data_IF_635297172587
#
_entry.id   IF_635297172587
#
_cell.length_a   1.000
_cell.length_b   1.000
_cell.length_c   1.000
_cell.angle_alpha   90.00
_cell.angle_beta   90.00
_cell.angle_gamma   90.00
#
_symmetry.space_group_name_H-M   'P 1'
#
loop_
_entity.id
_entity.type
_entity.pdbx_description
1 polymer ?
#
# COMPACT_ATOMS: atom_id res chain seq x y z
N UNK A 1 15.89 0.56 9.87
CA UNK A 1 16.19 -1.38 9.76
C UNK A 1 16.26 -1.59 8.58
N UNK A 2 16.17 -2.75 8.09
CA UNK A 2 15.48 -3.43 6.84
C UNK A 2 14.43 -3.98 6.94
N UNK A 3 13.28 -3.33 5.98
CA UNK A 3 12.10 -4.74 5.45
C UNK A 3 12.13 -5.13 4.13
N UNK A 4 10.92 -5.84 3.74
CA UNK A 4 10.70 -6.38 2.56
C UNK A 4 9.34 -5.77 2.04
N UNK A 5 9.54 -5.46 0.98
CA UNK A 5 8.46 -4.76 0.16
C UNK A 5 8.41 -5.65 -0.77
N UNK A 6 6.83 -5.80 -1.54
CA UNK A 6 6.56 -6.41 -2.79
C UNK A 6 6.47 -5.34 -3.59
N UNK A 7 7.07 -5.07 -5.40
CA UNK A 7 6.84 -4.55 -6.22
C UNK A 7 6.36 -5.28 -7.64
N UNK A 8 5.27 -4.77 -8.14
CA UNK A 8 5.18 -5.07 -9.40
C UNK A 8 6.00 -5.17 -10.76
N UNK A 9 6.38 -6.49 -11.08
CA UNK A 9 7.12 -6.41 -12.48
C UNK A 9 7.05 -5.72 -13.57
N UNK A 10 7.65 -5.60 -14.00
CA UNK A 10 7.05 -4.04 -15.36
C UNK A 10 6.10 -4.77 -16.50
N UNK A 11 5.89 -6.11 -16.37
CA UNK A 11 4.76 -6.67 -16.80
C UNK A 11 3.18 -6.82 -16.34
N UNK A 12 3.32 -6.10 -14.78
CA UNK A 12 2.33 -6.51 -13.53
C UNK A 12 1.59 -7.45 -13.56
N UNK A 13 2.59 -8.86 -14.19
CA UNK A 13 1.82 -10.28 -13.62
C UNK A 13 2.41 -10.79 -12.38
N UNK A 14 3.60 -10.76 -11.21
CA UNK A 14 3.96 -11.14 -10.60
C UNK A 14 4.54 -9.66 -9.40
N UNK A 15 4.32 -10.16 -8.01
CA UNK A 15 5.09 -9.14 -7.31
C UNK A 15 6.31 -9.77 -6.62
N UNK A 16 7.48 -9.20 -7.01
CA UNK A 16 9.22 -9.53 -6.50
C UNK A 16 9.00 -9.20 -5.19
N UNK A 17 9.81 -9.43 -4.08
CA UNK A 17 10.19 -9.21 -3.02
C UNK A 17 11.75 -8.44 -3.56
N UNK A 18 11.59 -7.08 -2.20
CA UNK A 18 12.47 -6.16 -2.61
C UNK A 18 12.92 -5.63 -1.19
N UNK A 19 14.21 -5.83 -0.91
CA UNK A 19 15.14 -5.44 0.82
C UNK A 19 15.22 -3.70 0.63
N UNK A 20 14.37 -2.66 1.63
CA UNK A 20 14.21 -1.54 1.63
C UNK A 20 14.64 -1.15 3.11
N UNK A 21 15.51 0.11 3.34
CA UNK A 21 15.78 0.55 4.64
C UNK A 21 14.46 1.46 4.87
N UNK A 22 13.78 0.92 5.61
CA UNK A 22 12.62 2.09 6.67
C UNK A 22 13.41 2.45 7.93
N UNK A 23 12.66 3.82 8.42
CA UNK A 23 13.03 4.32 9.67
C UNK A 23 12.31 3.09 10.60
N UNK A 24 12.46 2.83 12.10
CA UNK A 24 12.58 2.06 12.80
C UNK A 24 11.33 2.33 13.63
N UNK A 25 11.13 3.90 13.95
CA UNK A 25 9.87 4.21 14.25
C UNK A 25 8.63 4.04 12.91
N UNK A 26 7.67 3.42 14.04
CA UNK A 26 6.50 2.98 12.98
C UNK A 26 6.81 2.27 11.94
N UNK A 27 7.29 1.01 11.70
CA UNK A 27 7.99 0.05 10.84
C UNK A 27 6.98 -0.02 9.62
N UNK A 28 5.64 0.03 9.98
CA UNK A 28 4.59 -0.53 9.40
C UNK A 28 4.00 0.45 8.59
N UNK A 29 4.12 2.01 8.74
CA UNK A 29 3.93 3.13 8.22
C UNK A 29 4.79 3.97 7.19
N UNK A 30 6.25 3.10 7.51
CA UNK A 30 6.77 3.52 7.26
C UNK A 30 7.63 2.66 5.88
N UNK A 31 7.21 1.17 6.10
CA UNK A 31 6.97 0.29 4.51
C UNK A 31 6.13 0.38 3.73
N UNK A 32 4.99 0.80 4.07
CA UNK A 32 3.60 1.99 3.36
C UNK A 32 4.14 2.74 2.64
N UNK A 33 4.93 3.75 3.18
CA UNK A 33 5.59 4.66 2.26
C UNK A 33 6.08 4.85 1.44
N UNK A 34 7.53 3.39 1.81
CA UNK A 34 8.07 3.10 0.57
C UNK A 34 7.71 2.31 -0.89
N UNK A 35 6.23 2.13 -0.79
CA UNK A 35 5.83 1.10 -1.71
C UNK A 35 5.08 2.53 -2.31
N UNK A 36 4.32 3.74 -1.76
CA UNK A 36 4.04 4.78 -2.23
C UNK A 36 4.96 5.99 -3.01
N UNK A 37 6.01 5.68 -2.40
CA UNK A 37 7.27 6.43 -3.25
C UNK A 37 7.50 6.03 -4.54
N UNK A 38 7.41 4.65 -4.84
CA UNK A 38 7.83 3.81 -5.84
C UNK A 38 7.53 4.56 -6.75
N UNK A 39 8.23 5.06 -8.32
CA UNK A 39 8.18 5.26 -9.43
C UNK A 39 7.07 4.18 -10.41
N UNK A 40 6.20 5.18 -10.74
CA UNK A 40 5.31 4.58 -11.43
C UNK A 40 4.25 3.81 -11.19
N UNK A 41 3.96 3.81 -9.74
CA UNK A 41 3.25 3.19 -8.50
C UNK A 41 1.57 3.94 -9.38
N UNK A 42 1.83 5.48 -9.63
CA UNK A 42 0.35 6.48 -9.12
C UNK A 42 0.74 7.80 -9.71
N UNK A 43 -0.22 8.35 -10.99
CA UNK A 43 0.18 10.19 -10.40
C UNK A 43 -1.07 10.63 -10.05
N UNK A 44 -1.21 10.08 -8.64
CA UNK A 44 -2.50 10.79 -7.46
C UNK A 44 -1.39 11.55 -6.95
N UNK A 45 -2.18 12.41 -6.36
CA UNK A 45 -1.59 13.71 -5.00
C UNK A 45 -2.33 12.71 -4.19
N UNK A 46 -1.56 12.50 -2.68
CA UNK A 46 -2.19 12.05 -1.63
C UNK A 46 -1.34 12.84 -0.97
N UNK A 47 -2.78 13.66 0.35
CA UNK A 47 -2.40 14.66 0.88
C UNK A 47 -1.95 13.78 2.50
N UNK A 48 -1.96 12.21 2.85
CA UNK A 48 -1.50 11.84 3.41
C UNK A 48 -1.85 9.95 3.57
N UNK A 49 -1.44 9.32 4.42
CA UNK A 49 -1.78 7.96 4.65
C UNK A 49 -1.67 7.43 5.87
N UNK A 50 -2.32 6.25 6.30
CA UNK A 50 -2.66 6.05 7.58
C UNK A 50 -2.34 4.26 7.53
N UNK A 51 -2.39 3.80 8.34
CA UNK A 51 -2.41 2.05 8.81
C UNK A 51 -2.94 1.71 9.57
N UNK A 52 -4.01 1.15 9.59
CA UNK A 52 -4.17 0.83 11.21
C UNK A 52 -4.83 -0.69 11.25
N UNK A 53 -4.71 -1.79 12.12
CA UNK A 53 -4.42 -2.95 12.32
C UNK A 53 -5.64 -3.31 13.32
N UNK A 54 -6.78 -4.00 12.93
CA UNK A 54 -7.42 -4.48 14.13
C UNK A 54 -6.68 -5.94 14.55
N UNK A 55 -6.74 -6.05 15.84
CA UNK A 55 -6.14 -7.13 16.41
C UNK A 55 -7.06 -8.68 16.27
N UNK A 56 -7.98 -8.34 16.55
CA UNK A 56 -9.41 -9.50 16.48
C UNK A 56 -9.19 -9.96 14.99
N UNK A 57 -9.61 -9.21 14.24
CA UNK A 57 -10.05 -9.49 12.86
C UNK A 57 -8.63 -9.83 12.01
N UNK A 58 -7.41 -9.38 12.74
CA UNK A 58 -6.05 -9.48 11.77
C UNK A 58 -6.73 -8.71 10.45
N UNK A 59 -7.43 -7.66 10.72
CA UNK A 59 -7.22 -6.91 8.73
C UNK A 59 -6.54 -5.39 9.11
N UNK A 60 -5.58 -5.33 8.16
CA UNK A 60 -5.17 -4.07 8.34
C UNK A 60 -6.34 -3.32 7.10
N UNK A 61 -6.22 -1.69 7.70
CA UNK A 61 -7.25 -1.09 6.90
C UNK A 61 -6.23 0.55 6.16
N UNK A 62 -5.63 0.30 5.05
CA UNK A 62 -4.94 1.57 4.88
C UNK A 62 -5.21 2.36 4.03
N UNK A 63 -5.35 3.43 4.87
CA UNK A 63 -6.79 4.70 4.38
C UNK A 63 -5.51 5.49 3.64
N UNK A 64 -5.66 5.55 2.31
CA UNK A 64 -4.77 6.63 1.21
C UNK A 64 -5.53 7.74 0.88
N UNK A 65 -5.26 8.84 1.63
CA UNK A 65 -6.03 9.88 1.42
C UNK A 65 -5.81 10.89 0.43
N UNK A 66 -6.71 10.66 -0.78
CA UNK A 66 -6.62 11.61 -2.31
C UNK A 66 -6.70 12.77 -1.79
N UNK A 67 -5.69 14.13 -2.37
CA UNK A 67 -5.91 15.06 -2.69
C UNK A 67 -7.20 15.78 -3.29
N UNK A 68 -7.70 16.81 -2.19
CA UNK A 68 -8.89 17.18 -3.45
C UNK A 68 -8.44 17.75 -4.96
N UNK A 69 -7.16 17.75 -4.71
CA UNK A 69 -7.10 18.31 -5.96
C UNK A 69 -6.19 17.47 -6.92
N UNK A 70 -6.33 16.52 -6.84
CA UNK A 70 -5.95 15.41 -7.33
C UNK A 70 -6.78 15.28 -8.63
N UNK A 71 -5.96 15.09 -9.68
CA UNK A 71 -6.76 15.32 -11.25
C UNK A 71 -7.14 13.54 -11.58
N UNK A 72 -7.01 12.48 -10.78
CA UNK A 72 -7.23 11.47 -11.10
C UNK A 72 -7.51 10.87 -9.58
N UNK A 73 -8.79 10.08 -9.77
CA UNK A 73 -8.97 9.16 -8.94
C UNK A 73 -9.04 7.73 -8.64
N UNK A 74 -9.14 6.86 -7.56
CA UNK A 74 -8.04 5.22 -7.42
C UNK A 74 -9.28 4.57 -8.74
N UNK A 75 -9.93 4.87 -8.51
CA UNK A 75 -11.34 4.30 -9.42
C UNK A 75 -10.80 4.16 -10.94
N UNK A 76 -9.95 5.76 -11.21
CA UNK A 76 -9.28 5.21 -12.75
C UNK A 76 -7.60 5.17 -12.93
N UNK A 77 -7.69 4.23 -12.02
CA UNK A 77 -6.15 3.50 -12.66
C UNK A 77 -6.49 2.48 -13.36
N UNK A 78 -5.91 2.08 -14.05
CA UNK A 78 -5.85 1.04 -15.16
C UNK A 78 -5.34 -0.18 -14.23
N UNK A 79 -5.90 -1.43 -14.82
CA UNK A 79 -5.51 -2.42 -14.02
C UNK A 79 -3.56 -2.89 -13.53
N UNK A 80 -3.14 -2.58 -13.73
CA UNK A 80 -1.78 -2.61 -13.72
C UNK A 80 -1.23 -1.89 -12.58
N UNK A 81 -2.04 -0.55 -12.57
CA UNK A 81 -1.43 0.60 -12.07
C UNK A 81 -2.38 0.04 -10.44
N UNK A 82 -3.57 -0.56 -11.12
CA UNK A 82 -4.30 -1.24 -9.41
C UNK A 82 -3.23 -2.64 -8.57
N UNK A 83 -2.82 -2.92 -9.87
CA UNK A 83 -1.80 -4.54 -8.97
C UNK A 83 -0.29 -3.98 -8.48
N UNK A 84 0.09 -3.06 -9.23
CA UNK A 84 1.18 -2.47 -8.48
C UNK A 84 1.20 -1.43 -7.17
N UNK A 85 0.21 -0.59 -7.54
CA UNK A 85 -0.19 -0.30 -5.65
C UNK A 85 -1.13 -1.47 -5.29
N UNK A 86 -1.90 -1.81 -5.04
CA UNK A 86 -3.02 -2.66 -4.19
C UNK A 86 -2.66 -4.07 -3.58
N UNK A 87 -1.92 -4.38 -5.20
CA UNK A 87 -1.50 -6.19 -4.87
C UNK A 87 -0.21 -5.88 -4.25
N UNK A 88 0.79 -4.87 -4.61
CA UNK A 88 1.98 -4.40 -3.22
C UNK A 88 1.93 -4.03 -2.02
N UNK A 89 0.71 -3.69 -1.58
CA UNK A 89 0.53 -2.87 -0.48
C UNK A 89 0.18 -4.28 -0.10
N UNK A 90 -0.93 -5.24 -0.39
CA UNK A 90 -1.36 -6.34 0.02
C UNK A 90 -0.08 -7.07 0.44
N UNK A 91 0.09 -7.62 -0.03
CA UNK A 91 1.27 -8.19 -0.65
C UNK A 91 2.40 -8.06 0.95
N UNK A 92 2.79 -7.08 0.58
CA UNK A 92 3.37 -6.89 1.33
C UNK A 92 3.23 -6.65 3.09
N UNK A 93 2.41 -6.17 3.37
CA UNK A 93 1.36 -6.16 4.38
C UNK A 93 0.85 -7.77 5.41
N UNK A 94 0.91 -8.79 4.07
CA UNK A 94 0.16 -10.32 4.87
C UNK A 94 1.37 -10.80 4.70
N UNK A 95 2.56 -10.86 3.85
CA UNK A 95 3.84 -11.69 4.42
C UNK A 95 4.61 -10.94 5.37
N UNK A 96 4.64 -10.40 6.35
CA UNK A 96 5.19 -9.35 6.96
C UNK A 96 5.19 -10.39 8.08
N UNK A 97 6.35 -11.24 8.94
CA UNK A 97 6.05 -12.09 9.96
C UNK A 97 5.72 -11.43 11.27
N UNK A 98 5.94 -9.99 11.64
CA UNK A 98 5.56 -9.56 13.09
C UNK A 98 4.32 -9.17 12.95
N UNK A 99 3.72 -8.60 11.71
CA UNK A 99 2.59 -8.08 11.82
C UNK A 99 1.05 -9.03 12.36
N UNK A 100 1.48 -10.30 11.52
CA UNK A 100 0.30 -11.28 11.80
C UNK A 100 -0.61 -10.53 11.06
N UNK A 101 -1.47 -10.04 10.18
CA UNK A 101 -1.66 -9.32 9.05
C UNK A 101 -2.46 -10.29 8.48
N UNK A 102 -3.69 -11.24 8.14
CA UNK A 102 -4.56 -11.45 7.27
C UNK A 102 -4.83 -10.89 6.06
N UNK A 103 -5.38 -10.13 6.12
CA UNK A 103 -6.36 -9.58 5.10
C UNK A 103 -6.04 -7.99 5.08
N UNK A 104 -6.00 -7.33 3.95
CA UNK A 104 -6.00 -5.72 3.65
C UNK A 104 -6.92 -4.87 3.24
N UNK A 105 -7.65 -3.86 3.56
CA UNK A 105 -8.80 -3.42 3.05
C UNK A 105 -8.54 -1.56 2.96
N UNK A 106 -8.76 -1.49 1.63
CA UNK A 106 -8.42 0.12 1.53
C UNK A 106 -9.42 0.99 1.31
N UNK A 107 -8.96 2.60 2.33
CA UNK A 107 -10.05 3.27 2.30
C UNK A 107 -9.34 4.76 2.02
N UNK A 108 -10.92 5.56 1.40
CA UNK A 108 -10.01 7.33 1.49
C UNK A 108 -11.19 7.72 2.31
N UNK A 109 -10.44 8.36 3.58
CA UNK A 109 -11.01 8.92 4.23
C UNK A 109 -12.65 7.94 5.35
N UNK A 110 -12.13 6.92 5.41
CA UNK A 110 -12.64 5.81 6.10
C UNK A 110 -14.01 5.55 4.93
N UNK A 111 -14.05 5.70 4.07
CA UNK A 111 -14.79 5.16 2.77
C UNK A 111 -13.81 4.26 1.88
N UNK A 112 -14.86 3.13 1.74
CA UNK A 112 -14.04 1.98 0.73
C UNK A 112 -13.69 2.37 -0.27
N UNK A 113 -12.39 1.69 -0.87
CA UNK A 113 -12.07 2.33 -2.18
C UNK A 113 -12.52 0.88 -2.84
N UNK A 114 -13.62 0.40 -3.99
CA UNK A 114 -13.98 -0.40 -4.82
C UNK A 114 -13.36 -0.14 -5.91
N UNK A 115 -13.44 -1.31 -6.67
CA UNK A 115 -12.32 -1.95 -7.75
C UNK A 115 -13.14 -2.79 -8.84
#
# INVERSE_FOLDING_TARGET
MTATIYKADPFCKTLEPQTVQVAAQNPMEAVVGKILESPGTVDFELVGYRVAVDPTTKVATVDLRLSPTSRRQFISLASCEQFALFGSLKKTLTSHPDWAIESVEFTDRGKAIEF
#
